data_IF_787344881840
#
_entry.id   IF_787344881840
#
_cell.length_a   1.000
_cell.length_b   1.000
_cell.length_c   1.000
_cell.angle_alpha   90.00
_cell.angle_beta   90.00
_cell.angle_gamma   90.00
#
_symmetry.space_group_name_H-M   'P 1'
#
loop_
_entity.id
_entity.type
_entity.pdbx_description
1 polymer ?
#
# COMPACT_ATOMS: atom_id res chain seq x y z
N UNK A 1 9.93 11.88 16.24
CA UNK A 1 9.47 11.08 15.57
C UNK A 1 10.66 11.38 14.84
N UNK A 2 10.62 10.20 13.60
CA UNK A 2 12.58 9.54 13.06
C UNK A 2 12.49 9.79 12.35
N UNK A 3 13.33 10.99 11.66
CA UNK A 3 13.64 11.81 10.39
C UNK A 3 14.08 10.65 9.41
N UNK A 4 13.34 10.76 8.44
CA UNK A 4 13.31 9.71 7.22
C UNK A 4 14.23 10.17 6.28
N UNK A 5 15.71 10.62 6.60
CA UNK A 5 16.75 11.26 6.18
C UNK A 5 16.91 10.82 3.98
N UNK A 6 16.13 9.38 3.55
CA UNK A 6 16.50 8.99 2.69
C UNK A 6 15.12 8.47 1.96
N UNK A 7 14.02 9.28 2.06
CA UNK A 7 12.98 9.01 1.45
C UNK A 7 12.65 10.24 0.78
N UNK A 8 12.90 9.86 -0.65
CA UNK A 8 12.59 10.71 -1.92
C UNK A 8 11.13 11.15 -2.15
N UNK A 9 10.68 10.34 -2.40
CA UNK A 9 9.07 10.43 -2.49
C UNK A 9 8.04 9.58 -1.49
N UNK A 10 6.90 10.27 -0.88
CA UNK A 10 5.98 9.99 -0.52
C UNK A 10 4.99 9.89 -1.31
N UNK A 11 4.12 8.53 -1.80
CA UNK A 11 3.08 8.56 -2.29
C UNK A 11 1.85 8.21 -1.18
N UNK A 12 0.91 9.02 -1.69
CA UNK A 12 -0.62 9.38 -0.87
C UNK A 12 -1.97 8.84 -1.64
N UNK A 13 -2.19 7.75 -1.60
CA UNK A 13 -3.97 7.39 -2.37
C UNK A 13 -4.43 7.07 -1.20
N UNK A 14 -6.14 7.74 -1.65
CA UNK A 14 -7.07 7.19 -1.26
C UNK A 14 -8.23 6.92 -2.13
N UNK A 15 -8.51 5.77 -1.50
CA UNK A 15 -9.76 4.27 -2.18
C UNK A 15 -10.79 4.29 -1.40
N UNK A 16 -11.91 4.27 -1.99
CA UNK A 16 -13.56 4.09 -1.46
C UNK A 16 -13.54 2.54 -1.96
N UNK A 17 -14.23 1.80 -1.31
CA UNK A 17 -14.80 0.41 -2.01
C UNK A 17 -15.73 -0.06 -1.02
N UNK A 18 -17.01 -0.46 -1.18
CA UNK A 18 -18.30 -1.27 -0.61
C UNK A 18 -17.77 -2.27 -0.18
N UNK A 19 -18.45 -2.24 0.72
CA UNK A 19 -18.20 -3.91 2.00
C UNK A 19 -16.83 -3.88 3.29
N UNK A 20 -16.95 -5.37 3.40
CA UNK A 20 -15.89 -5.38 4.78
C UNK A 20 -14.98 -5.43 3.84
N UNK A 21 -13.52 -4.73 4.20
CA UNK A 21 -12.48 -4.95 3.92
C UNK A 21 -11.49 -5.08 5.01
N UNK A 22 -10.80 -5.88 4.88
CA UNK A 22 -9.60 -6.23 5.34
C UNK A 22 -8.03 -5.36 5.55
N UNK A 23 -7.06 -5.07 6.16
CA UNK A 23 -5.87 -4.77 5.59
C UNK A 23 -4.90 -5.66 4.66
N UNK A 24 -4.95 -6.96 4.92
CA UNK A 24 -4.49 -8.21 3.76
C UNK A 24 -5.10 -7.80 2.51
N UNK A 25 -6.42 -7.87 2.25
CA UNK A 25 -7.00 -7.58 0.95
C UNK A 25 -6.49 -6.28 0.43
N UNK A 26 -6.48 -5.24 0.93
CA UNK A 26 -5.93 -3.69 0.40
C UNK A 26 -4.54 -3.93 0.11
N UNK A 27 -3.18 -4.56 0.88
CA UNK A 27 -2.11 -4.75 0.43
C UNK A 27 -2.10 -5.67 -0.56
N UNK A 28 -2.89 -6.89 -0.66
CA UNK A 28 -3.08 -8.25 -1.69
C UNK A 28 -3.23 -7.04 -2.89
N UNK A 29 -4.56 -6.30 -2.56
CA UNK A 29 -4.88 -5.52 -3.90
C UNK A 29 -3.66 -4.74 -4.25
N UNK A 30 -3.20 -4.36 -4.32
CA UNK A 30 -2.13 -2.88 -4.15
C UNK A 30 -1.07 -3.96 -4.86
N UNK A 31 -0.30 -5.06 -4.85
CA UNK A 31 1.16 -5.33 -4.98
C UNK A 31 0.32 -6.38 -6.46
N UNK A 32 -0.76 -6.88 -5.93
CA UNK A 32 -1.32 -8.03 -7.40
C UNK A 32 -1.64 -7.03 -8.38
N UNK A 33 -2.67 -5.64 -7.87
CA UNK A 33 -2.61 -4.55 -9.20
C UNK A 33 -1.46 -4.17 -10.09
N UNK A 34 -1.03 -3.73 -9.63
CA UNK A 34 0.07 -3.24 -9.92
C UNK A 34 1.88 -4.61 -10.68
N UNK A 35 1.40 -5.64 -10.11
CA UNK A 35 1.87 -6.64 -10.99
C UNK A 35 1.57 -6.97 -12.23
N UNK A 36 2.98 -6.53 -13.01
CA UNK A 36 3.29 -6.09 -14.93
C UNK A 36 2.62 -5.33 -15.18
N UNK A 37 2.14 -4.32 -14.52
CA UNK A 37 1.62 -2.89 -15.08
C UNK A 37 3.06 -2.13 -15.04
N UNK A 38 3.51 -2.16 -14.05
CA UNK A 38 4.93 -1.00 -14.27
C UNK A 38 6.28 -1.58 -14.65
N UNK A 39 6.39 -2.59 -15.19
CA UNK A 39 7.63 -2.94 -15.79
C UNK A 39 8.74 -4.07 -14.79
N UNK A 40 9.56 -4.51 -14.99
CA UNK A 40 10.17 -5.28 -14.10
C UNK A 40 11.09 -4.16 -12.80
N UNK A 41 11.45 -3.35 -13.67
CA UNK A 41 12.67 -2.48 -12.68
C UNK A 41 11.49 -1.73 -11.73
N UNK A 42 10.07 -1.72 -11.70
CA UNK A 42 9.56 -1.33 -10.77
C UNK A 42 8.13 -2.14 -10.46
N UNK A 43 8.16 -3.16 -10.14
CA UNK A 43 7.66 -4.58 -9.50
C UNK A 43 7.68 -4.11 -7.77
N UNK A 44 6.52 -3.40 -6.99
CA UNK A 44 6.78 -2.82 -5.79
C UNK A 44 7.09 -4.34 -4.98
N UNK A 45 7.03 -5.14 -4.67
CA UNK A 45 8.06 -6.70 -4.05
C UNK A 45 9.34 -6.69 -3.93
N UNK A 46 9.98 -6.45 -5.26
CA UNK A 46 10.75 -6.51 -5.39
C UNK A 46 11.76 -5.00 -4.97
N UNK A 47 11.48 -3.76 -5.44
CA UNK A 47 11.69 -2.68 -4.64
C UNK A 47 11.70 -2.63 -3.21
N UNK A 48 10.72 -3.58 -2.65
CA UNK A 48 10.00 -4.09 -1.16
C UNK A 48 11.46 -4.84 -0.91
N UNK A 49 12.01 -5.83 -1.17
CA UNK A 49 12.94 -6.54 -1.17
C UNK A 49 14.31 -5.93 -0.93
N UNK A 50 14.66 -5.16 -2.22
CA UNK A 50 15.80 -4.49 -2.06
C UNK A 50 15.96 -3.34 -1.27
N UNK A 51 15.19 -2.73 -0.40
CA UNK A 51 14.55 -1.75 0.08
C UNK A 51 14.73 -0.08 -0.30
N UNK A 52 14.17 -0.27 -1.88
CA UNK A 52 14.09 0.71 -2.71
C UNK A 52 12.92 1.36 -2.04
N UNK A 53 11.69 0.95 -1.02
CA UNK A 53 11.10 1.61 -1.25
C UNK A 53 10.49 1.26 0.40
N UNK A 54 9.92 2.24 1.31
CA UNK A 54 10.28 2.09 2.91
C UNK A 54 8.52 1.48 2.79
N UNK A 55 8.00 1.56 4.30
CA UNK A 55 6.67 0.62 4.93
C UNK A 55 5.73 0.88 3.94
N UNK A 56 4.56 0.31 3.66
CA UNK A 56 3.76 0.42 3.15
C UNK A 56 2.52 0.76 4.08
N UNK A 57 1.92 1.77 4.90
CA UNK A 57 1.01 1.66 5.77
C UNK A 57 -0.35 2.30 4.76
N UNK A 58 -1.32 1.61 5.36
CA UNK A 58 -2.33 1.11 5.00
C UNK A 58 -3.34 1.82 5.99
N UNK A 59 -4.37 3.26 6.49
CA UNK A 59 -5.34 2.88 7.30
C UNK A 59 -7.28 2.75 6.52
N UNK A 60 -7.64 1.80 7.01
CA UNK A 60 -8.80 1.68 6.53
C UNK A 60 -9.95 2.56 7.59
N UNK A 61 -10.81 3.44 7.14
CA UNK A 61 -12.15 3.48 8.00
C UNK A 61 -13.14 2.89 7.56
N UNK A 62 -13.91 2.67 8.54
CA UNK A 62 -15.32 1.86 7.90
C UNK A 62 -16.46 3.49 7.86
N UNK A 63 -17.39 3.64 7.54
CA UNK A 63 -18.06 5.13 7.21
C UNK A 63 -19.62 3.89 7.29
N UNK A 64 -20.06 3.21 8.59
CA UNK A 64 -21.02 2.25 8.65
C UNK A 64 -20.67 1.20 9.44
N UNK A 65 -21.23 1.44 11.17
CA UNK A 65 -21.15 1.11 11.93
C UNK A 65 -21.68 -0.61 12.34
N UNK A 66 -20.47 -1.35 11.77
CA UNK A 66 -20.40 -3.02 12.50
C UNK A 66 -18.65 -3.77 12.67
N UNK A 67 -18.39 -2.81 13.29
CA UNK A 67 -17.32 -3.75 14.29
C UNK A 67 -17.76 -4.93 14.50
N UNK A 68 -17.67 -6.16 14.12
CA UNK A 68 -17.91 -7.33 15.00
C UNK A 68 -16.71 -8.31 15.00
#
# INVERSE_FOLDING_TARGET
MQDSDTTKYVIQAMINADGIIERPDVVGAIFGQTEGLLGNDLDLRDLQKTGRIGRIDVSISSKGGRSA
#
